data_IF_465202035476
#
_entry.id   IF_465202035476
#
_cell.length_a   1.000
_cell.length_b   1.000
_cell.length_c   1.000
_cell.angle_alpha   90.00
_cell.angle_beta   90.00
_cell.angle_gamma   90.00
#
_symmetry.space_group_name_H-M   'P 1'
#
loop_
_entity.id
_entity.type
_entity.pdbx_description
1 polymer ?
#
# COMPACT_ATOMS: atom_id res chain seq x y z
N UNK A 1 -18.59 -4.94 -24.03
CA UNK A 1 -19.17 -4.50 -22.37
C UNK A 1 -17.95 -4.82 -21.58
N UNK A 2 -17.69 -4.36 -20.35
CA UNK A 2 -16.90 -4.52 -19.24
C UNK A 2 -17.44 -5.60 -18.51
N UNK A 3 -16.17 -6.05 -17.88
CA UNK A 3 -16.86 -7.55 -16.37
C UNK A 3 -16.11 -6.79 -15.60
N UNK A 4 -16.67 -7.88 -14.64
CA UNK A 4 -16.31 -7.78 -13.28
C UNK A 4 -14.83 -8.25 -13.03
N UNK A 5 -13.76 -7.57 -12.68
CA UNK A 5 -12.18 -7.34 -12.57
C UNK A 5 -11.49 -6.84 -13.80
N UNK A 6 -12.65 -6.53 -14.52
CA UNK A 6 -11.46 -5.61 -15.44
C UNK A 6 -11.07 -4.18 -14.91
N UNK A 7 -9.61 -4.04 -15.80
CA UNK A 7 -9.05 -2.74 -15.26
C UNK A 7 -8.79 -1.71 -16.34
N UNK A 8 -9.77 -0.53 -15.67
CA UNK A 8 -10.27 0.79 -16.24
C UNK A 8 -9.61 2.12 -15.97
N UNK A 9 -9.72 3.20 -16.87
CA UNK A 9 -9.37 4.30 -16.66
C UNK A 9 -10.47 4.95 -16.81
N UNK A 10 -10.84 6.38 -15.95
CA UNK A 10 -11.89 7.55 -16.10
C UNK A 10 -11.16 8.23 -17.57
N UNK A 11 -11.97 8.58 -18.31
CA UNK A 11 -11.57 9.44 -19.33
C UNK A 11 -10.94 10.63 -19.20
N UNK A 12 -11.59 11.59 -17.65
CA UNK A 12 -11.70 12.46 -17.51
C UNK A 12 -10.42 12.44 -16.35
N UNK A 13 -9.85 11.74 -16.01
CA UNK A 13 -8.91 11.57 -15.07
C UNK A 13 -8.23 12.19 -15.41
N UNK A 14 -6.99 13.17 -15.16
CA UNK A 14 -5.79 13.43 -15.37
C UNK A 14 -4.62 12.85 -15.11
N UNK A 15 -4.41 12.25 -14.18
CA UNK A 15 -3.80 11.21 -13.12
C UNK A 15 -3.63 10.10 -14.04
N UNK A 16 -4.84 9.39 -15.10
CA UNK A 16 -4.77 8.26 -15.58
C UNK A 16 -5.12 6.74 -13.88
N UNK A 17 -5.32 7.20 -13.08
CA UNK A 17 -5.51 6.45 -12.16
C UNK A 17 -6.06 5.06 -12.50
N UNK A 18 -5.90 3.37 -12.19
CA UNK A 18 -6.29 2.34 -12.32
C UNK A 18 -7.10 1.98 -11.31
N UNK A 19 -8.70 1.57 -11.78
CA UNK A 19 -9.46 1.23 -11.18
C UNK A 19 -10.11 -0.18 -11.71
N UNK A 20 -10.12 -0.89 -10.65
CA UNK A 20 -11.27 -2.19 -10.83
C UNK A 20 -12.60 -2.24 -10.65
N UNK A 21 -12.94 -2.67 -11.77
CA UNK A 21 -14.61 -2.92 -11.57
C UNK A 21 -14.72 -3.81 -10.58
N UNK A 22 -15.35 -3.71 -9.53
CA UNK A 22 -16.02 -4.37 -8.24
C UNK A 22 -17.68 -5.21 -8.95
N UNK A 23 -18.34 -3.85 -9.21
CA UNK A 23 -19.94 -4.69 -9.30
C UNK A 23 -20.06 -3.44 -10.45
N UNK A 24 -21.33 -4.34 -10.94
CA UNK A 24 -22.01 -3.77 -12.13
C UNK A 24 -23.51 -3.83 -11.82
N UNK A 25 -24.17 -2.41 -11.52
CA UNK A 25 -25.21 -2.26 -11.21
C UNK A 25 -26.50 -2.15 -12.80
N UNK A 26 -27.24 -2.35 -12.91
CA UNK A 26 -28.17 -2.32 -14.04
C UNK A 26 -29.24 -1.40 -13.06
N UNK A 27 -29.59 0.01 -13.86
CA UNK A 27 -30.11 0.95 -13.26
C UNK A 27 -30.98 1.09 -14.67
N UNK A 28 -32.65 1.00 -14.94
CA UNK A 28 -33.28 1.83 -16.02
C UNK A 28 -32.62 1.68 -17.26
N UNK A 29 -31.89 0.19 -17.92
CA UNK A 29 -31.57 0.12 -19.13
C UNK A 29 -30.08 0.66 -19.25
N UNK A 30 -29.81 1.23 -18.26
CA UNK A 30 -28.13 1.61 -18.07
C UNK A 30 -27.54 0.39 -17.18
N UNK A 31 -25.91 0.05 -17.65
CA UNK A 31 -25.02 -0.54 -16.69
C UNK A 31 -24.12 0.65 -15.66
N UNK A 32 -24.33 0.95 -14.63
CA UNK A 32 -23.50 1.60 -14.02
C UNK A 32 -22.40 0.78 -13.06
N UNK A 33 -21.03 1.17 -13.43
CA UNK A 33 -19.73 0.20 -13.13
C UNK A 33 -19.41 1.33 -11.70
N UNK A 34 -19.27 0.32 -10.83
CA UNK A 34 -18.60 0.78 -9.53
C UNK A 34 -17.18 0.02 -9.53
N UNK A 35 -16.40 1.21 -9.43
CA UNK A 35 -15.10 1.05 -9.40
C UNK A 35 -13.98 1.54 -8.03
N UNK A 36 -13.27 0.28 -7.80
CA UNK A 36 -12.29 0.78 -6.52
C UNK A 36 -10.88 1.24 -7.03
N UNK A 37 -10.39 2.18 -7.10
CA UNK A 37 -9.16 2.20 -7.44
C UNK A 37 -8.07 1.74 -6.40
N UNK A 38 -6.81 0.84 -7.11
CA UNK A 38 -5.09 0.10 -6.29
C UNK A 38 -5.40 0.99 -5.64
N UNK A 39 -4.47 2.43 -5.62
CA UNK A 39 -3.74 2.85 -4.32
C UNK A 39 -4.81 3.94 -3.44
N UNK A 40 -6.30 3.94 -3.70
CA UNK A 40 -7.30 4.47 -3.19
C UNK A 40 -8.60 3.86 -2.42
N UNK A 41 -8.76 3.97 -1.61
CA UNK A 41 -10.36 3.36 -0.57
C UNK A 41 -11.65 3.83 -1.38
N UNK A 42 -11.53 4.37 -2.67
CA UNK A 42 -12.07 5.46 -2.84
C UNK A 42 -12.96 4.20 -4.17
N UNK A 43 -14.24 4.21 -3.56
CA UNK A 43 -15.47 4.11 -4.70
C UNK A 43 -16.53 4.96 -5.89
N UNK A 44 -16.05 4.56 -7.28
CA UNK A 44 -16.45 5.82 -7.50
C UNK A 44 -17.61 4.99 -9.16
N UNK A 45 -18.61 5.76 -8.37
CA UNK A 45 -19.74 4.80 -10.22
C UNK A 45 -19.87 5.74 -11.01
N UNK A 46 -20.16 4.64 -12.30
CA UNK A 46 -19.63 5.57 -13.87
C UNK A 46 -20.48 5.07 -14.31
N UNK A 47 -20.67 6.11 -15.54
CA UNK A 47 -21.30 5.02 -16.71
C UNK A 47 -20.14 4.48 -18.02
N UNK A 48 -20.66 3.19 -18.94
CA UNK A 48 -19.54 2.44 -19.45
C UNK A 48 -18.86 4.04 -20.63
N UNK A 49 -19.67 5.31 -20.85
CA UNK A 49 -19.40 6.13 -21.73
C UNK A 49 -17.68 7.14 -20.45
N UNK A 50 -17.93 7.16 -19.54
CA UNK A 50 -17.08 7.74 -18.98
C UNK A 50 -15.42 6.89 -18.72
N UNK A 51 -15.63 5.59 -18.89
CA UNK A 51 -14.74 4.45 -18.71
C UNK A 51 -13.68 4.03 -19.75
N UNK A 52 -12.42 3.94 -19.67
CA UNK A 52 -11.97 2.87 -21.04
C UNK A 52 -10.94 1.54 -20.38
N UNK A 53 -11.02 0.92 -21.09
CA UNK A 53 -9.81 -0.27 -20.62
C UNK A 53 -8.65 0.36 -20.84
N UNK A 54 -7.51 -0.21 -19.26
CA UNK A 54 -6.11 0.33 -19.25
C UNK A 54 -5.63 -0.52 -20.10
N UNK A 55 -4.44 0.26 -21.14
CA UNK A 55 -3.59 -0.64 -21.73
C UNK A 55 -2.46 -0.77 -20.90
N UNK A 56 -1.70 -1.57 -21.35
CA UNK A 56 -0.59 -2.31 -20.36
C UNK A 56 0.34 -1.53 -20.40
N UNK A 57 0.66 -0.36 -21.04
CA UNK A 57 1.16 1.10 -20.29
C UNK A 57 1.13 1.60 -19.24
N UNK A 58 -0.50 1.98 -19.44
CA UNK A 58 -0.60 2.57 -18.03
C UNK A 58 -0.55 1.96 -17.04
N UNK A 59 -1.05 0.06 -16.91
CA UNK A 59 -0.61 -0.88 -15.79
C UNK A 59 0.52 -0.40 -15.20
N UNK A 60 1.60 -1.08 -16.14
CA UNK A 60 3.09 -0.87 -15.69
C UNK A 60 4.03 0.18 -14.97
N UNK A 61 2.89 1.30 -15.58
CA UNK A 61 3.68 3.04 -14.44
C UNK A 61 2.82 2.54 -13.26
N UNK A 62 1.31 2.52 -13.03
CA UNK A 62 1.22 2.14 -11.79
C UNK A 62 2.01 0.97 -11.36
N UNK A 63 1.92 0.01 -11.53
CA UNK A 63 3.08 -1.07 -10.76
C UNK A 63 4.36 -0.57 -10.59
N UNK A 64 4.82 0.17 -11.03
CA UNK A 64 6.44 0.94 -10.66
C UNK A 64 6.10 1.80 -9.46
N UNK A 65 4.88 2.67 -9.87
CA UNK A 65 4.70 3.93 -8.94
C UNK A 65 4.19 2.75 -7.29
N UNK A 66 3.27 1.83 -7.39
CA UNK A 66 3.06 1.18 -6.35
C UNK A 66 4.47 0.05 -5.87
N UNK A 67 5.22 -0.16 -6.39
CA UNK A 67 6.47 -0.91 -6.09
C UNK A 67 7.48 0.24 -5.12
N UNK A 68 7.59 1.02 -5.92
CA UNK A 68 8.21 2.23 -5.28
C UNK A 68 7.35 2.98 -4.11
N UNK A 69 6.59 2.71 -3.64
CA UNK A 69 5.70 3.32 -2.59
C UNK A 69 5.65 2.11 -1.51
N UNK A 70 5.97 1.15 -2.07
CA UNK A 70 6.14 -0.29 -0.96
C UNK A 70 7.33 -0.46 -0.65
N UNK A 71 8.26 -0.23 -1.52
CA UNK A 71 9.96 0.11 -1.40
C UNK A 71 10.55 1.22 -0.49
N UNK A 72 9.78 2.21 -0.64
CA UNK A 72 9.84 3.55 0.45
C UNK A 72 9.30 3.22 1.81
N UNK A 73 8.27 2.81 1.55
CA UNK A 73 7.23 1.95 3.18
C UNK A 73 7.93 0.81 3.95
N UNK A 74 8.82 0.10 3.46
CA UNK A 74 9.58 -1.27 3.80
C UNK A 74 10.71 -0.64 4.19
N UNK A 75 11.43 1.18 3.54
CA UNK A 75 12.61 1.61 3.55
C UNK A 75 12.89 2.19 4.94
N UNK A 76 11.89 2.56 5.96
CA UNK A 76 11.60 3.04 7.58
C UNK A 76 12.36 1.32 8.29
N UNK A 77 13.69 0.99 7.96
CA UNK A 77 14.02 -0.08 8.67
C UNK A 77 15.41 -0.32 7.87
N UNK A 78 15.96 0.51 7.74
CA UNK A 78 17.58 1.01 7.06
C UNK A 78 18.14 2.20 7.25
N UNK A 79 18.05 2.98 9.02
CA UNK A 79 19.02 3.33 9.66
C UNK A 79 18.88 4.14 11.12
N UNK A 80 19.70 3.02 11.69
CA UNK A 80 19.84 3.68 13.56
C UNK A 80 19.86 2.07 13.61
N UNK A 81 20.59 1.42 14.53
CA UNK A 81 22.45 2.78 15.26
C UNK A 81 23.14 1.39 15.35
N UNK A 82 24.11 1.66 14.98
CA UNK A 82 25.65 1.27 15.82
C UNK A 82 25.56 0.10 17.01
N UNK A 83 25.63 -1.49 16.21
CA UNK A 83 26.03 -2.18 16.87
C UNK A 83 25.75 -2.79 18.64
N UNK A 84 25.58 -4.47 18.76
CA UNK A 84 26.62 -4.88 19.10
C UNK A 84 26.22 -6.45 18.60
N UNK A 85 27.78 -6.40 17.63
CA UNK A 85 28.37 -7.90 17.56
C UNK A 85 28.18 -8.37 19.14
N UNK A 86 27.32 -9.93 18.74
CA UNK A 86 27.66 -10.57 20.06
C UNK A 86 29.27 -11.38 19.95
N UNK A 87 29.23 -10.85 21.07
CA UNK A 87 30.90 -11.21 21.66
C UNK A 87 30.82 -11.41 23.30
N UNK A 88 30.49 -12.96 23.16
CA UNK A 88 30.09 -13.78 25.00
C UNK A 88 31.05 -13.02 26.15
N UNK A 89 30.35 -13.35 27.32
CA UNK A 89 30.93 -13.26 28.48
C UNK A 89 30.01 -12.84 29.62
N UNK A 90 28.92 -13.83 29.96
CA UNK A 90 28.59 -13.56 31.32
C UNK A 90 29.43 -13.71 32.53
N UNK A 91 30.10 -13.11 32.74
CA UNK A 91 31.17 -13.22 34.09
C UNK A 91 30.31 -12.86 35.18
N UNK A 92 30.06 -13.70 36.05
CA UNK A 92 29.32 -13.61 37.33
C UNK A 92 30.55 -13.68 38.48
N UNK A 93 31.24 -12.61 39.04
CA UNK A 93 31.76 -12.79 39.96
C UNK A 93 31.55 -11.79 40.94
N UNK A 94 30.78 -12.40 42.02
CA UNK A 94 31.25 -12.35 43.64
C UNK A 94 31.37 -10.92 44.38
N UNK A 95 30.71 -10.35 45.22
CA UNK A 95 30.53 -10.52 46.20
C UNK A 95 31.46 -9.11 47.41
N UNK A 96 30.42 -9.04 48.07
CA UNK A 96 30.65 -8.26 49.44
C UNK A 96 30.56 -6.33 48.84
N UNK A 97 30.01 -5.45 50.31
CA UNK A 97 29.99 -5.91 51.80
C UNK A 97 29.35 -4.57 51.80
N UNK A 98 28.59 -4.97 52.75
CA UNK A 98 27.71 -3.84 53.61
C UNK A 98 28.39 -2.59 54.71
N UNK A 99 27.89 -1.65 54.58
CA UNK A 99 27.19 -1.09 56.20
C UNK A 99 26.98 0.81 56.03
N UNK A 100 25.33 0.62 56.83
CA UNK A 100 25.42 1.96 57.32
C UNK A 100 24.94 3.17 56.93
N UNK A 101 23.91 4.44 57.11
CA UNK A 101 23.99 4.37 58.22
C UNK A 101 22.62 5.49 58.38
N UNK A 102 21.29 5.41 59.11
CA UNK A 102 20.63 6.28 60.20
C UNK A 102 20.78 7.45 59.86
N UNK A 103 19.84 8.56 59.85
CA UNK A 103 19.03 8.75 60.82
C UNK A 103 17.31 9.33 60.29
#
# INVERSE_FOLDING_TARGET
MFRIDDLVVLNKDEKKHIYRITQIEQSSGDNIYLLVGYSYRTIVKVLPSDIRLATSEEIRKEDMLNEKKWKESKGFGALGTKEPFCSGGFSISTGTRSFWKAV
#
